data_IF_140822591801
#
_entry.id   IF_140822591801
#
_cell.length_a   1.000
_cell.length_b   1.000
_cell.length_c   1.000
_cell.angle_alpha   90.00
_cell.angle_beta   90.00
_cell.angle_gamma   90.00
#
_symmetry.space_group_name_H-M   'P 1'
#
loop_
_entity.id
_entity.type
_entity.pdbx_description
1 polymer ?
#
# COMPACT_ATOMS: atom_id res chain seq x y z
N UNK A 1 3.28 13.78 -22.91
CA UNK A 1 2.87 12.98 -21.92
C UNK A 1 3.06 12.01 -21.94
N UNK A 2 3.38 10.98 -20.46
CA UNK A 2 3.60 9.79 -20.55
C UNK A 2 2.94 8.57 -19.20
N UNK A 3 2.73 8.09 -19.87
CA UNK A 3 1.63 7.59 -18.41
C UNK A 3 2.33 5.62 -18.34
N UNK A 4 2.85 5.70 -16.90
CA UNK A 4 3.52 4.47 -16.55
C UNK A 4 2.76 3.89 -15.68
N UNK A 5 2.55 2.36 -15.95
CA UNK A 5 2.09 1.73 -15.02
C UNK A 5 3.54 0.87 -14.03
N UNK A 6 3.45 0.72 -12.93
CA UNK A 6 4.38 0.17 -11.67
C UNK A 6 3.39 -0.93 -11.05
N UNK A 7 4.27 -1.82 -10.15
CA UNK A 7 3.88 -2.53 -9.50
C UNK A 7 5.13 -2.67 -7.85
N UNK A 8 4.58 -2.20 -6.95
CA UNK A 8 5.61 -2.32 -5.62
C UNK A 8 5.02 -3.24 -4.90
N UNK A 9 6.31 -3.99 -4.04
CA UNK A 9 5.63 -4.88 -2.79
C UNK A 9 6.67 -4.78 -1.88
N UNK A 10 6.34 -5.07 -0.44
CA UNK A 10 7.07 -4.98 0.67
C UNK A 10 6.40 -5.16 1.91
N UNK A 11 7.01 -4.75 3.12
CA UNK A 11 6.21 -4.77 4.23
C UNK A 11 5.91 -3.52 4.65
N UNK A 12 4.90 -3.89 5.88
CA UNK A 12 4.57 -2.61 6.32
C UNK A 12 4.36 -2.75 8.08
N UNK A 13 5.24 -1.63 9.11
CA UNK A 13 5.23 -1.80 9.95
C UNK A 13 4.11 -0.52 10.55
N UNK A 14 3.29 -0.62 11.53
CA UNK A 14 2.42 0.21 12.30
C UNK A 14 2.25 0.19 13.52
N UNK A 15 2.71 1.32 13.91
CA UNK A 15 2.39 1.62 15.33
C UNK A 15 0.57 1.69 15.92
N UNK A 16 -0.57 1.85 14.85
CA UNK A 16 -1.70 1.97 15.26
C UNK A 16 -2.75 1.28 13.76
N UNK A 17 -2.77 0.56 13.71
CA UNK A 17 -3.82 -0.30 12.45
C UNK A 17 -4.99 0.01 12.43
N UNK A 18 -5.60 0.07 11.32
CA UNK A 18 -7.07 0.85 10.78
C UNK A 18 -8.19 0.24 11.52
N UNK A 19 -9.08 1.03 11.73
CA UNK A 19 -9.83 0.63 12.88
C UNK A 19 -10.23 -0.82 11.69
N UNK A 20 -10.46 -0.88 10.77
CA UNK A 20 -10.75 -2.27 9.68
C UNK A 20 -10.16 -3.38 10.70
N UNK A 21 -8.77 -3.41 10.76
CA UNK A 21 -7.58 -4.39 10.72
C UNK A 21 -7.19 -4.75 12.40
N UNK A 22 -7.80 -3.60 12.48
CA UNK A 22 -7.88 -3.66 14.44
C UNK A 22 -9.43 -4.72 14.71
N UNK A 23 -10.33 -4.68 14.29
CA UNK A 23 -11.55 -5.34 14.34
C UNK A 23 -11.38 -6.84 13.65
N UNK A 24 -10.52 -7.03 12.43
CA UNK A 24 -9.81 -8.28 12.04
C UNK A 24 -8.82 -9.34 12.96
N UNK A 25 -7.63 -8.25 13.77
CA UNK A 25 -7.09 -9.04 15.07
C UNK A 25 -7.98 -9.41 15.84
N UNK A 26 -9.38 -8.76 16.44
CA UNK A 26 -10.02 -9.49 17.01
C UNK A 26 -10.39 -11.16 16.40
N UNK A 27 -11.02 -11.07 15.42
CA UNK A 27 -11.72 -12.03 14.97
C UNK A 27 -10.98 -13.08 14.51
N UNK A 28 -9.43 -12.81 14.20
CA UNK A 28 -8.38 -14.12 13.57
C UNK A 28 -7.78 -14.27 15.20
N UNK A 29 -7.82 -13.62 16.36
CA UNK A 29 -6.32 -13.72 16.90
C UNK A 29 -5.35 -13.13 17.27
N UNK A 30 -4.83 -12.17 16.12
CA UNK A 30 -4.05 -12.00 15.27
C UNK A 30 -3.43 -10.44 15.56
N UNK A 31 -2.33 -10.21 14.78
CA UNK A 31 -1.45 -9.12 15.23
C UNK A 31 -1.92 -8.37 13.55
N UNK A 32 -1.71 -7.08 13.75
CA UNK A 32 -1.84 -6.36 12.02
C UNK A 32 -0.22 -5.44 12.29
N UNK A 33 0.42 -5.63 13.28
CA UNK A 33 1.08 -4.03 13.14
C UNK A 33 2.51 -4.52 12.49
N UNK A 34 2.72 -5.93 11.79
CA UNK A 34 3.36 -6.08 10.90
C UNK A 34 3.07 -6.98 9.46
N UNK A 35 2.71 -6.30 8.28
CA UNK A 35 1.58 -7.45 7.44
C UNK A 35 3.11 -7.23 6.17
N UNK A 36 2.45 -8.10 4.99
CA UNK A 36 2.65 -7.51 3.50
C UNK A 36 2.06 -6.61 2.77
N UNK A 37 2.60 -6.24 1.75
CA UNK A 37 1.48 -5.05 1.28
C UNK A 37 1.92 -5.61 -0.60
N UNK A 38 1.34 -5.27 -1.39
CA UNK A 38 1.08 -5.11 -3.07
C UNK A 38 0.64 -3.82 -3.24
N UNK A 39 0.94 -2.92 -4.26
CA UNK A 39 1.29 -1.50 -4.52
C UNK A 39 0.93 -1.16 -5.90
N UNK A 40 -0.07 -1.51 -6.70
CA UNK A 40 -0.54 -1.13 -7.87
C UNK A 40 -0.86 0.36 -8.67
N UNK A 41 0.07 0.49 -9.31
CA UNK A 41 0.25 2.39 -9.49
C UNK A 41 -0.03 2.52 -10.83
N UNK A 42 0.20 3.49 -11.14
CA UNK A 42 -0.01 5.02 -12.39
C UNK A 42 0.75 6.12 -12.12
N UNK A 43 1.85 6.45 -12.54
CA UNK A 43 2.30 7.54 -12.85
C UNK A 43 2.13 8.42 -13.80
N UNK A 44 2.09 9.64 -13.80
CA UNK A 44 1.62 11.13 -14.85
C UNK A 44 2.33 11.70 -15.10
N UNK A 45 3.35 11.98 -16.26
CA UNK A 45 4.50 12.93 -16.37
C UNK A 45 4.28 14.13 -17.53
N UNK A 46 4.11 14.89 -17.57
CA UNK A 46 4.09 16.37 -18.68
C UNK A 46 5.79 16.40 -18.95
N UNK A 47 5.74 16.80 -20.26
CA UNK A 47 6.91 17.54 -20.85
C UNK A 47 7.73 18.31 -20.80
N UNK A 48 6.97 19.60 -19.65
CA UNK A 48 7.48 20.61 -18.94
C UNK A 48 7.60 20.41 -17.85
N UNK A 49 7.54 19.56 -17.04
CA UNK A 49 8.26 18.99 -15.87
C UNK A 49 8.56 17.81 -15.91
N UNK A 50 9.71 17.23 -16.41
CA UNK A 50 10.12 15.78 -16.88
C UNK A 50 10.39 15.16 -15.33
N UNK A 51 10.80 16.18 -14.64
CA UNK A 51 11.49 15.38 -13.20
C UNK A 51 10.36 15.19 -12.10
N UNK A 52 8.96 15.59 -12.16
CA UNK A 52 7.80 15.29 -11.67
C UNK A 52 6.77 14.38 -12.15
N UNK A 53 5.85 13.92 -11.38
CA UNK A 53 4.87 12.88 -11.70
C UNK A 53 3.86 13.03 -10.35
N UNK A 54 2.44 12.89 -10.88
CA UNK A 54 1.59 12.81 -10.20
C UNK A 54 1.87 11.17 -10.15
N UNK A 55 1.19 10.26 -8.81
CA UNK A 55 0.80 9.03 -8.48
C UNK A 55 -0.32 8.97 -8.17
N UNK A 56 -0.92 7.54 -8.96
CA UNK A 56 -1.80 6.72 -8.11
C UNK A 56 -1.80 5.51 -7.57
N UNK A 57 -1.81 5.32 -6.59
CA UNK A 57 -1.77 3.79 -6.12
C UNK A 57 -2.72 3.30 -5.02
N UNK A 58 -3.28 1.82 -5.85
CA UNK A 58 -4.23 0.95 -5.35
C UNK A 58 -3.05 0.30 -4.03
N UNK A 59 -2.73 0.51 -2.82
CA UNK A 59 -2.04 0.02 -1.72
C UNK A 59 -3.14 -1.25 -1.20
N UNK A 60 -2.76 -2.72 -0.89
CA UNK A 60 -3.26 -3.27 -0.35
C UNK A 60 -2.15 -4.07 0.84
N UNK A 61 -2.36 -4.47 1.92
CA UNK A 61 -1.65 -4.70 2.82
C UNK A 61 -2.58 -6.18 3.49
N UNK A 62 -1.98 -7.44 3.78
CA UNK A 62 -2.82 -8.70 4.59
C UNK A 62 -1.74 -8.81 4.91
N UNK A 63 -2.08 -10.14 5.94
CA UNK A 63 -1.27 -10.90 6.35
C UNK A 63 -1.04 -12.49 5.61
N UNK A 64 -1.54 -12.58 4.48
CA UNK A 64 -1.24 -13.54 3.56
C UNK A 64 -1.63 -14.95 3.84
N UNK A 65 -3.02 -15.09 4.48
CA UNK A 65 -3.22 -16.39 4.44
C UNK A 65 -2.52 -16.85 5.74
N UNK A 66 -2.57 -15.45 6.61
CA UNK A 66 -1.74 -16.31 8.03
C UNK A 66 -0.29 -16.26 8.32
N UNK A 67 0.05 -15.63 6.97
CA UNK A 67 1.72 -16.00 6.77
C UNK A 67 2.15 -14.80 7.71
N UNK A 68 1.65 -13.79 8.09
CA UNK A 68 2.18 -12.39 8.88
C UNK A 68 0.96 -12.40 9.83
N UNK A 69 1.22 -12.04 10.94
CA UNK A 69 0.85 -11.70 12.31
C UNK A 69 -0.63 -12.52 12.48
N UNK A 70 -0.70 -13.52 11.86
CA UNK A 70 -1.87 -14.78 11.77
C UNK A 70 -3.34 -13.94 11.27
N UNK A 71 -2.94 -12.88 10.24
CA UNK A 71 -3.70 -12.51 9.81
C UNK A 71 -4.14 -12.85 8.28
N UNK A 72 -5.47 -13.21 8.28
CA UNK A 72 -5.96 -13.76 6.77
C UNK A 72 -6.15 -12.55 5.99
N UNK A 73 -6.64 -11.57 6.22
CA UNK A 73 -6.88 -10.35 5.75
C UNK A 73 -6.29 -9.22 5.96
N UNK A 74 -6.25 -7.69 5.67
CA UNK A 74 -5.70 -6.29 6.62
C UNK A 74 -6.59 -5.50 6.08
N UNK A 75 -6.25 -4.48 5.00
CA UNK A 75 -6.73 -3.18 3.93
C UNK A 75 -6.49 -2.89 3.01
N UNK A 76 -7.14 -1.82 2.60
CA UNK A 76 -7.09 -1.14 1.25
C UNK A 76 -7.02 0.66 1.52
N UNK A 77 -6.27 1.04 0.72
CA UNK A 77 -6.08 2.30 0.45
C UNK A 77 -5.87 3.17 -0.59
N UNK A 78 -6.68 4.17 -0.63
CA UNK A 78 -6.16 4.95 -2.30
C UNK A 78 -5.00 5.82 -1.81
N UNK A 79 -3.94 5.90 -2.73
CA UNK A 79 -2.92 7.10 -2.48
C UNK A 79 -2.73 7.74 -3.31
N UNK A 80 -3.15 8.92 -3.43
CA UNK A 80 -2.51 9.93 -4.11
C UNK A 80 -1.20 10.90 -3.97
N UNK A 81 -0.38 11.21 -4.77
CA UNK A 81 0.87 11.59 -4.51
C UNK A 81 1.52 12.31 -5.78
N UNK A 82 2.68 13.41 -5.31
CA UNK A 82 3.56 13.47 -6.15
C UNK A 82 5.33 13.32 -5.60
N UNK A 83 5.72 12.63 -7.15
CA UNK A 83 7.35 11.60 -6.73
C UNK A 83 7.67 12.88 -7.78
N UNK A 84 9.04 13.64 -6.91
CA UNK A 84 10.08 14.56 -7.58
C UNK A 84 11.27 13.33 -7.66
N UNK A 85 12.16 13.18 -9.15
CA UNK A 85 13.68 12.78 -9.72
C UNK A 85 14.51 13.83 -9.40
N UNK A 86 15.50 13.56 -8.88
CA UNK A 86 16.54 14.19 -8.62
C UNK A 86 17.59 13.57 -9.95
#
# INVERSE_FOLDING_TARGET
MAIAPALTAGFSAVTDPTEIEREREIVHDGDASFLGFVGAELSFRVRQAPNVELVYQLHHRSGADGTFGDMTEGSNANALGIRYRF
#
